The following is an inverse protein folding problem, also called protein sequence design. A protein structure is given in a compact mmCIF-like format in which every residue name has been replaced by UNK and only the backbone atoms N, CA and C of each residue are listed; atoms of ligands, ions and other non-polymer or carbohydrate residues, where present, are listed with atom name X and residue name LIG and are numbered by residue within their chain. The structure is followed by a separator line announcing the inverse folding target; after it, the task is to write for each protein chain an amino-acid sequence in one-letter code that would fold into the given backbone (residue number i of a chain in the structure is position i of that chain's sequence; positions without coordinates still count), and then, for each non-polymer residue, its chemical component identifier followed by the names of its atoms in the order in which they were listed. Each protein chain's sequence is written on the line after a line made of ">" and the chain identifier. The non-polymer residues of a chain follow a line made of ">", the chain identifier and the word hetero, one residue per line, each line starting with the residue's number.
data_IF_031148912059
#
_entry.id   IF_031148912059
#
_cell.length_a   1.000
_cell.length_b   1.000
_cell.length_c   1.000
_cell.angle_alpha   90.00
_cell.angle_beta   90.00
_cell.angle_gamma   90.00
#
_symmetry.space_group_name_H-M   'P 1'
#
loop_
_entity.id
_entity.type
_entity.pdbx_description
1 polymer ?
#
# COMPACT_ATOMS: atom_id res chain seq x y z
N UNK A 1 0.99 9.07 13.72
CA UNK A 1 1.00 8.91 12.27
C UNK A 1 3.04 8.75 12.55
N UNK A 2 4.05 8.16 11.85
CA UNK A 2 5.04 7.79 11.55
C UNK A 2 5.64 8.86 11.15
N UNK A 3 6.97 9.48 12.21
CA UNK A 3 7.06 10.13 10.81
C UNK A 3 8.35 9.94 10.25
N UNK A 4 9.32 10.83 9.90
CA UNK A 4 10.56 10.77 8.80
C UNK A 4 11.72 9.07 9.45
N UNK A 5 11.62 9.55 10.88
CA UNK A 5 12.82 8.87 11.42
C UNK A 5 12.53 7.12 11.81
N UNK A 6 10.94 6.96 11.33
CA UNK A 6 10.71 6.13 11.91
C UNK A 6 10.16 5.10 10.40
N UNK A 7 11.18 5.59 9.71
CA UNK A 7 11.09 5.05 8.23
C UNK A 7 11.93 3.60 7.90
N UNK A 8 10.87 2.67 8.31
CA UNK A 8 12.21 1.44 8.68
C UNK A 8 12.76 0.18 7.18
N UNK A 9 11.94 1.02 6.06
CA UNK A 9 12.04 0.51 4.62
C UNK A 9 12.48 1.52 3.68
N UNK A 10 13.48 2.22 4.45
CA UNK A 10 13.51 2.64 3.04
C UNK A 10 13.69 4.44 2.89
N UNK A 11 12.56 4.32 2.94
CA UNK A 11 11.87 5.86 2.79
C UNK A 11 10.68 5.95 3.34
N UNK A 12 10.34 7.18 3.86
CA UNK A 12 8.97 7.77 3.95
C UNK A 12 7.89 6.92 3.53
N UNK A 13 7.76 7.07 2.14
CA UNK A 13 6.86 6.64 0.75
C UNK A 13 6.78 5.27 0.54
N UNK A 14 7.88 4.36 1.12
CA UNK A 14 8.27 2.98 0.79
C UNK A 14 7.19 2.42 1.49
N UNK A 15 7.43 2.85 2.95
CA UNK A 15 7.22 2.65 4.19
C UNK A 15 5.75 2.70 4.40
N UNK A 16 5.03 4.04 4.05
CA UNK A 16 3.49 4.58 3.99
C UNK A 16 3.01 3.36 3.10
N UNK A 17 3.31 3.18 1.70
CA UNK A 17 2.91 2.14 0.59
C UNK A 17 2.88 0.71 0.97
N UNK A 18 3.91 0.84 1.91
CA UNK A 18 3.73 -0.83 2.63
C UNK A 18 2.76 -1.21 3.41
N UNK A 19 2.37 -0.33 4.69
CA UNK A 19 1.74 0.44 5.34
C UNK A 19 -0.10 0.11 4.67
N UNK A 20 -0.10 0.51 3.54
CA UNK A 20 -1.16 1.05 2.86
C UNK A 20 -1.30 -0.39 2.30
N UNK A 21 -0.53 -1.24 2.15
CA UNK A 21 -0.98 -2.40 1.15
C UNK A 21 -1.22 -3.58 2.11
N UNK A 22 -0.43 -3.39 3.46
CA UNK A 22 -0.85 -4.41 4.55
C UNK A 22 -2.70 -4.11 4.71
N UNK A 23 -3.26 -3.18 5.04
CA UNK A 23 -4.07 -2.80 5.38
C UNK A 23 -5.27 -3.33 4.29
N UNK A 24 -4.85 -2.51 3.02
CA UNK A 24 -6.01 -2.43 1.78
C UNK A 24 -5.73 -4.79 1.35
N UNK A 25 -4.84 -5.07 1.73
CA UNK A 25 -4.19 -6.21 1.13
C UNK A 25 -3.95 -6.28 -0.25
N UNK A 26 -4.39 -5.64 -1.15
CA UNK A 26 -4.00 -5.31 -2.18
C UNK A 26 -4.26 -4.14 -3.00
N UNK A 27 -3.98 -3.63 -4.04
CA UNK A 27 -3.93 -2.10 -4.61
C UNK A 27 -3.24 -1.71 -5.64
N UNK A 28 -3.55 -0.94 -6.42
CA UNK A 28 -2.74 -0.56 -7.67
C UNK A 28 -1.90 0.89 -7.46
N UNK A 29 -1.37 1.71 -8.04
CA UNK A 29 -0.32 2.79 -8.14
C UNK A 29 -1.36 4.00 -8.09
N UNK A 30 -2.61 4.04 -8.37
CA UNK A 30 -3.30 5.15 -8.60
C UNK A 30 -4.17 5.21 -7.20
N UNK A 31 -4.50 4.05 -6.79
CA UNK A 31 -5.40 4.30 -5.84
C UNK A 31 -5.09 4.52 -4.60
N UNK A 32 -3.25 3.61 -4.44
CA UNK A 32 -2.17 4.32 -2.91
C UNK A 32 -1.32 5.76 -3.45
N UNK A 33 -1.80 6.34 -4.62
CA UNK A 33 -1.01 7.33 -4.30
C UNK A 33 -2.20 8.48 -4.36
N UNK A 34 -3.38 8.23 -4.40
CA UNK A 34 -5.17 8.89 -3.98
C UNK A 34 -5.27 8.94 -2.37
N UNK A 35 -4.76 7.69 -1.83
CA UNK A 35 -4.77 7.54 -0.02
C UNK A 35 -3.71 8.19 0.31
N UNK A 36 -2.92 8.18 0.06
CA UNK A 36 -1.80 8.77 0.80
C UNK A 36 -1.38 10.15 0.20
N UNK A 37 -1.82 10.43 -0.75
CA UNK A 37 -1.79 12.20 -0.83
C UNK A 37 -0.33 12.39 -1.86
N UNK A 38 -0.05 11.25 -2.32
CA UNK A 38 1.63 10.91 -3.39
C UNK A 38 1.14 11.75 -4.53
N UNK A 39 2.51 11.64 -4.80
CA UNK A 39 2.35 11.93 -6.54
C UNK A 39 2.03 10.59 -7.15
N UNK A 40 1.65 10.45 -8.09
CA UNK A 40 1.61 9.03 -8.77
C UNK A 40 2.87 8.37 -8.98
N UNK A 41 3.41 9.22 -9.96
CA UNK A 41 5.00 8.91 -10.10
C UNK A 41 5.62 8.47 -9.10
N UNK A 42 6.09 8.94 -8.07
CA UNK A 42 6.60 8.70 -7.02
C UNK A 42 6.10 7.49 -5.99
N UNK A 43 4.52 7.41 -5.86
CA UNK A 43 4.14 6.24 -5.68
C UNK A 43 4.49 4.71 -6.48
N UNK A 44 4.42 5.05 -7.68
CA UNK A 44 5.18 3.80 -8.50
C UNK A 44 6.31 3.47 -8.68
N UNK A 45 7.24 4.72 -8.20
CA UNK A 45 8.82 4.73 -8.24
C UNK A 45 8.48 3.45 -7.21
N UNK A 46 7.99 3.62 -5.77
CA UNK A 46 8.05 3.46 -4.41
C UNK A 46 7.95 1.70 -4.96
N UNK A 47 6.48 1.34 -5.26
CA UNK A 47 6.35 0.23 -5.65
C UNK A 47 7.39 -0.74 -6.43
N UNK A 48 8.02 -0.39 -7.33
CA UNK A 48 8.65 -0.52 -8.21
C UNK A 48 10.30 -0.85 -7.68
N UNK A 49 10.74 -0.12 -6.41
CA UNK A 49 11.80 -0.50 -5.61
C UNK A 49 11.33 -1.19 -4.75
N UNK A 50 10.06 -1.29 -4.32
CA UNK A 50 9.90 -2.61 -3.09
C UNK A 50 9.87 -3.77 -3.96
N UNK A 51 9.27 -3.69 -5.08
CA UNK A 51 9.29 -4.74 -6.03
C UNK A 51 10.65 -5.42 -6.23
N UNK A 52 11.63 -5.08 -5.89
CA UNK A 52 12.91 -5.10 -6.74
C UNK A 52 13.67 -5.54 -5.14
N UNK A 53 13.15 -4.57 -4.11
CA UNK A 53 13.90 -5.71 -3.02
C UNK A 53 12.82 -7.24 -2.23
N UNK A 54 11.87 -7.42 -3.08
CA UNK A 54 11.17 -8.68 -3.14
C UNK A 54 10.14 -8.31 -2.02
N UNK A 55 9.65 -7.17 -1.32
CA UNK A 55 8.83 -6.79 -0.12
C UNK A 55 7.36 -6.47 -0.80
N UNK A 56 7.53 -6.49 -2.01
CA UNK A 56 6.11 -6.55 -2.84
C UNK A 56 6.20 -7.48 -4.06
N UNK A 57 4.69 -7.88 -4.37
CA UNK A 57 4.65 -8.49 -5.47
C UNK A 57 3.70 -7.96 -6.67
N UNK A 58 4.07 -7.95 -7.53
CA UNK A 58 2.72 -7.37 -8.78
C UNK A 58 2.38 -8.25 -10.00
N UNK A 59 1.06 -7.96 -10.00
CA UNK A 59 0.56 -8.91 -11.35
C UNK A 59 -0.07 -8.40 -11.97
N UNK A 60 -0.41 -8.23 -13.41
CA UNK A 60 -1.23 -7.55 -14.70
C UNK A 60 -2.51 -8.25 -14.48
N UNK A 61 -3.35 -7.11 -14.25
CA UNK A 61 -4.88 -7.79 -14.34
C UNK A 61 -5.51 -6.83 -15.19
N UNK A 62 -5.82 -7.52 -16.44
CA UNK A 62 -5.98 -6.39 -17.41
C UNK A 62 -4.97 -5.45 -17.64
N UNK A 63 -5.31 -3.81 -17.51
CA UNK A 63 -4.43 -3.27 -17.95
C UNK A 63 -3.95 -2.58 -16.78
N UNK A 64 -4.18 -2.99 -15.75
CA UNK A 64 -3.74 -2.18 -14.35
C UNK A 64 -2.56 -3.08 -13.51
N UNK A 65 -2.02 -2.80 -13.39
CA UNK A 65 -0.85 -3.74 -12.50
C UNK A 65 -1.13 -3.53 -10.67
N UNK A 66 -1.47 -5.11 -10.18
CA UNK A 66 -1.75 -4.74 -8.37
C UNK A 66 -0.75 -5.46 -7.65
N UNK A 67 -0.61 -4.70 -6.48
CA UNK A 67 0.78 -5.07 -6.04
C UNK A 67 -0.04 -5.79 -4.46
N UNK A 68 0.42 -6.35 -3.90
CA UNK A 68 0.60 -6.87 -2.51
C UNK A 68 1.78 -7.16 -1.80
N UNK A 69 1.52 -7.26 -0.81
CA UNK A 69 3.24 -7.55 0.24
C UNK A 69 3.02 -8.95 -0.43
N UNK A 70 4.38 -9.57 -0.80
CA UNK A 70 5.00 -10.77 -1.38
C UNK A 70 5.11 -11.40 -0.68
N UNK A 71 3.99 -12.97 -0.75
CA UNK A 71 3.79 -14.17 0.20
C UNK A 71 4.85 -14.89 0.05
N UNK A 72 5.27 -14.63 -1.09
CA UNK A 72 6.86 -15.46 -0.91
C UNK A 72 8.02 -14.65 -0.38
N UNK A 73 7.96 -13.83 0.40
CA UNK A 73 9.16 -13.21 0.70
C UNK A 73 9.29 -13.87 1.93
N UNK A 74 10.68 -14.38 2.02
CA UNK A 74 10.96 -15.55 3.05
C UNK A 74 10.83 -15.32 4.84
N UNK A 75 10.55 -14.27 5.02
CA UNK A 75 9.79 -13.59 6.69
C UNK A 75 8.42 -13.53 6.17
N UNK A 76 7.61 -13.56 5.51
CA UNK A 76 6.18 -13.16 5.03
C UNK A 76 5.58 -12.53 6.20
N UNK A 77 5.09 -13.54 7.36
CA UNK A 77 4.17 -13.55 8.28
C UNK A 77 4.74 -12.63 9.11
N UNK A 78 6.15 -12.69 9.31
CA UNK A 78 6.97 -11.32 10.38
C UNK A 78 6.66 -10.15 9.80
N UNK A 79 6.87 -10.22 8.37
CA UNK A 79 6.97 -8.76 7.90
C UNK A 79 5.51 -8.16 8.11
N UNK A 80 4.33 -8.86 7.81
CA UNK A 80 2.79 -8.72 7.98
C UNK A 80 2.51 -8.77 9.37
N UNK A 81 2.93 -9.40 10.17
CA UNK A 81 2.71 -8.28 11.91
C UNK A 81 3.60 -7.57 12.16
N UNK A 82 4.63 -6.96 11.68
CA UNK A 82 5.25 -5.85 11.61
C UNK A 82 4.56 -4.56 11.00
N UNK A 83 3.96 -4.83 9.98
CA UNK A 83 3.39 -3.97 9.39
C UNK A 83 2.02 -3.71 9.51
N UNK A 84 1.41 -4.29 10.75
CA UNK A 84 0.25 -4.29 11.05
C UNK A 84 0.05 -3.58 12.42
N UNK A 85 1.37 -3.71 13.20
CA UNK A 85 1.94 -3.05 14.42
C UNK A 85 2.01 -1.27 14.42
N UNK A 86 2.81 -1.14 12.78
CA UNK A 86 2.71 -0.24 12.67
C UNK A 86 1.77 0.24 11.99
N UNK A 87 1.07 -0.14 10.80
CA UNK A 87 0.19 0.12 10.79
C UNK A 87 -1.45 0.82 11.42
N UNK A 88 -1.51 -0.32 12.61
CA UNK A 88 -2.69 -0.51 13.40
C UNK A 88 -3.06 0.68 13.93
N UNK A 89 -1.84 1.31 14.90
CA UNK A 89 -2.66 2.95 15.35
C UNK A 89 -2.45 3.88 14.80
N UNK A 90 -2.15 4.20 13.42
CA UNK A 90 -2.31 5.56 12.31
C UNK A 90 -3.29 5.30 11.70
N UNK A 91 -3.89 6.11 12.36
CA UNK A 91 -5.31 6.67 12.58
C UNK A 91 -5.80 7.02 11.27
N UNK A 92 -4.68 8.05 10.97
CA UNK A 92 -4.81 8.87 9.43
C UNK A 92 -5.11 8.08 8.19
N UNK A 93 -4.20 7.10 8.64
CA UNK A 93 -3.91 5.96 7.57
C UNK A 93 -5.02 5.48 7.22
N UNK A 94 -5.62 5.12 8.10
CA UNK A 94 -6.94 4.39 8.26
C UNK A 94 -8.27 4.90 7.78
N UNK A 95 -8.14 5.58 8.19
CA UNK A 95 -9.34 7.08 7.69
C UNK A 95 -8.88 7.46 6.29
N UNK A 96 -7.90 7.52 5.96
CA UNK A 96 -7.85 7.41 4.54
C UNK A 96 -8.45 6.19 3.52
N UNK A 97 -7.64 4.98 4.06
CA UNK A 97 -8.60 3.70 3.42
C UNK A 97 -9.81 4.08 3.19
N UNK A 98 -10.66 4.28 4.83
CA UNK A 98 -12.19 4.05 4.80
C UNK A 98 -12.89 4.86 3.84
N UNK A 99 -12.29 6.29 3.60
CA UNK A 99 -13.02 7.23 3.13
C UNK A 99 -12.85 7.01 1.71
N UNK A 100 -12.31 5.92 1.01
CA UNK A 100 -11.88 5.64 -0.51
C UNK A 100 -12.92 4.10 -0.58
N UNK A 101 -12.79 3.54 0.27
CA UNK A 101 -13.16 1.79 0.31
C UNK A 101 -14.95 2.23 0.61
N UNK A 102 -15.23 3.42 1.32
CA UNK A 102 -17.08 3.69 1.56
C UNK A 102 -17.95 4.07 0.17
N UNK A 103 -16.78 4.78 -0.58
CA UNK A 103 -17.63 5.52 -1.66
C UNK A 103 -18.15 4.37 -2.77
N UNK A 104 -19.13 5.05 -3.04
CA UNK A 104 -20.12 4.08 -4.10
C UNK A 104 -19.48 3.88 -5.30
N UNK A 105 -18.95 3.06 -5.71
CA UNK A 105 -18.56 2.54 -7.34
C UNK A 105 -19.42 2.94 -8.17
N UNK A 106 -19.22 4.01 -9.38
CA UNK A 106 -20.04 4.31 -9.99
C UNK A 106 -20.21 3.18 -11.26
N UNK A 107 -19.62 2.74 -11.23
CA UNK A 107 -19.47 1.49 -12.57
C UNK A 107 -20.02 0.45 -11.99
N UNK A 108 -20.24 0.14 -10.80
CA UNK A 108 -20.66 -0.93 -10.38
C UNK A 108 -21.93 -1.05 -10.31
N UNK A 109 -22.76 0.27 -10.40
CA UNK A 109 -23.59 0.40 -9.76
C UNK A 109 -24.57 -0.16 -10.46
N UNK A 110 -25.32 -0.80 -10.46
CA UNK A 110 -26.17 -1.15 -11.53
C UNK A 110 -27.03 -1.66 -10.48
N UNK A 111 -26.83 -1.38 -10.49
CA UNK A 111 -27.48 -2.23 -10.20
C UNK A 111 -28.06 -2.30 -9.86
#
# INVERSE_FOLDING_TARGET
>A
MMNGQSSPFGGLTRTRVLLALRLLEESYPRELARILDAAPSGTLKALRSLELDGLVAGRNVGRTRVFRVNPRYFAYEDLRRYLWRLAEPDEDLRDRIAAIRRRPRRTGKPF
#
